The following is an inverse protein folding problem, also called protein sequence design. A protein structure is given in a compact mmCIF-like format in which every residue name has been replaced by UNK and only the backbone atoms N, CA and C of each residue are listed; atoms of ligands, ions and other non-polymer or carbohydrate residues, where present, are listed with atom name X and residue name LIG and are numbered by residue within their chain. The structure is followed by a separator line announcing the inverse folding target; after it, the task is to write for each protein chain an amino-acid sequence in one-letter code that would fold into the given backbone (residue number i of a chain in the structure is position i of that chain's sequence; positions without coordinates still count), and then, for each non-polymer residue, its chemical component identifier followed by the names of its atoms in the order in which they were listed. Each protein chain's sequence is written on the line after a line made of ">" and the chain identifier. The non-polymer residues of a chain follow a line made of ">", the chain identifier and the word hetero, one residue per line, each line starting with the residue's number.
data_IF_756671305168
#
_entry.id   IF_756671305168
#
_cell.length_a   1.000
_cell.length_b   1.000
_cell.length_c   1.000
_cell.angle_alpha   90.00
_cell.angle_beta   90.00
_cell.angle_gamma   90.00
#
_symmetry.space_group_name_H-M   'P 1'
#
loop_
_entity.id
_entity.type
_entity.pdbx_description
1 polymer ?
#
# COMPACT_ATOMS: atom_id res chain seq x y z
N UNK A 1 23.87 23.25 -20.32
CA UNK A 1 22.31 22.91 -19.71
C UNK A 1 21.71 23.98 -19.61
N UNK A 2 20.51 24.03 -19.90
CA UNK A 2 19.17 24.74 -19.96
C UNK A 2 18.43 24.32 -18.66
N UNK A 3 18.32 25.29 -17.66
CA UNK A 3 17.29 24.50 -16.48
C UNK A 3 16.04 25.61 -16.85
N UNK A 4 15.08 24.37 -16.80
CA UNK A 4 13.49 24.12 -17.31
C UNK A 4 13.55 24.74 -15.85
N UNK A 5 12.58 26.00 -15.39
CA UNK A 5 11.60 26.66 -14.52
C UNK A 5 10.75 25.09 -14.65
N UNK A 6 10.63 25.35 -13.43
CA UNK A 6 9.26 24.60 -13.00
C UNK A 6 8.04 25.65 -12.56
N UNK A 7 7.16 25.07 -13.58
CA UNK A 7 5.41 25.74 -13.73
C UNK A 7 4.82 25.87 -12.46
N UNK A 8 4.83 24.42 -11.49
CA UNK A 8 4.22 24.10 -10.57
C UNK A 8 4.94 23.52 -9.48
N UNK A 9 4.53 23.48 -8.27
CA UNK A 9 5.16 23.23 -7.42
C UNK A 9 5.41 21.56 -7.07
N UNK A 10 6.24 20.94 -6.09
CA UNK A 10 6.70 19.11 -6.35
C UNK A 10 5.80 19.06 -6.08
N UNK A 11 5.10 19.50 -4.31
CA UNK A 11 3.88 19.26 -3.70
C UNK A 11 2.68 19.10 -4.49
N UNK A 12 2.22 19.99 -5.52
CA UNK A 12 1.35 20.10 -5.87
C UNK A 12 1.37 18.76 -7.55
N UNK A 13 2.33 18.78 -7.83
CA UNK A 13 2.46 17.78 -8.70
C UNK A 13 2.18 16.30 -7.94
N UNK A 14 3.27 15.99 -6.59
CA UNK A 14 2.76 14.54 -6.38
C UNK A 14 1.53 14.29 -5.97
N UNK A 15 0.96 15.74 -5.31
CA UNK A 15 -0.66 15.28 -5.14
C UNK A 15 -1.58 14.81 -5.99
N UNK A 16 -1.25 15.76 -7.35
CA UNK A 16 -2.20 15.25 -8.44
C UNK A 16 -1.13 13.52 -8.98
N UNK A 17 -0.33 13.66 -9.29
CA UNK A 17 -0.13 11.70 -9.22
C UNK A 17 -0.83 11.20 -8.86
N UNK A 18 -0.46 11.31 -7.09
CA UNK A 18 -1.31 10.27 -6.42
C UNK A 18 -2.89 10.29 -6.26
N UNK A 19 -3.58 11.52 -6.73
CA UNK A 19 -5.54 11.34 -7.16
C UNK A 19 -5.25 10.60 -8.54
N UNK A 20 -4.48 10.90 -9.29
CA UNK A 20 -4.27 10.45 -11.03
C UNK A 20 -4.32 8.91 -10.47
N UNK A 21 -3.62 8.31 -9.52
CA UNK A 21 -3.60 6.87 -9.20
C UNK A 21 -4.90 6.47 -9.02
N UNK A 22 -4.98 7.39 -8.01
CA UNK A 22 -6.38 6.90 -7.13
C UNK A 22 -7.75 6.48 -8.16
N UNK A 23 -7.73 7.36 -9.35
CA UNK A 23 -8.93 7.55 -10.24
C UNK A 23 -8.79 6.54 -10.90
N UNK A 24 -7.40 6.23 -10.98
CA UNK A 24 -7.06 5.13 -11.88
C UNK A 24 -8.08 3.97 -11.84
N UNK A 25 -7.60 3.73 -10.20
CA UNK A 25 -8.24 2.33 -10.02
C UNK A 25 -9.84 2.21 -9.81
N UNK A 26 -10.69 3.54 -9.18
CA UNK A 26 -12.03 3.69 -9.40
C UNK A 26 -12.35 4.48 -10.93
N UNK A 27 -11.94 4.48 -11.98
CA UNK A 27 -11.86 4.82 -13.19
C UNK A 27 -13.36 4.13 -13.42
N UNK A 28 -14.63 4.87 -13.91
CA UNK A 28 -16.04 4.48 -14.52
C UNK A 28 -16.28 4.33 -16.02
N UNK A 29 -14.91 4.83 -16.48
CA UNK A 29 -15.06 4.90 -18.06
C UNK A 29 -15.31 3.41 -18.98
N UNK A 30 -15.33 2.86 -18.45
CA UNK A 30 -15.10 1.49 -19.09
C UNK A 30 -16.32 0.54 -18.54
N UNK A 31 -16.77 1.05 -17.23
CA UNK A 31 -17.84 0.43 -16.81
C UNK A 31 -19.70 0.82 -17.58
N UNK A 32 -19.60 0.46 -18.72
CA UNK A 32 -21.07 0.57 -19.17
C UNK A 32 -21.85 0.06 -18.95
N UNK A 33 -22.18 -1.09 -18.44
CA UNK A 33 -22.77 -2.76 -18.38
C UNK A 33 -23.32 -2.82 -17.15
N UNK A 34 -22.65 -2.68 -15.84
CA UNK A 34 -22.85 -3.04 -14.45
C UNK A 34 -22.98 -2.08 -13.10
N UNK A 35 -24.00 -1.49 -12.72
CA UNK A 35 -24.32 -0.52 -11.57
C UNK A 35 -24.07 -1.65 -10.38
N UNK A 36 -23.05 -1.60 -9.69
CA UNK A 36 -23.18 -2.33 -7.98
C UNK A 36 -22.06 -1.47 -7.28
N UNK A 37 -22.46 -1.78 -6.32
CA UNK A 37 -22.17 -0.63 -4.89
C UNK A 37 -20.51 -0.68 -5.21
N UNK A 38 -19.97 -1.96 -4.45
CA UNK A 38 -18.79 -1.79 -3.87
C UNK A 38 -17.72 -2.20 -5.13
N UNK A 39 -17.77 -1.25 -6.05
CA UNK A 39 -16.78 -1.66 -6.81
C UNK A 39 -15.21 -1.02 -6.66
N UNK A 40 -14.36 -1.81 -7.21
CA UNK A 40 -13.00 -1.69 -6.35
C UNK A 40 -12.30 -1.47 -5.02
N UNK A 41 -14.11 -1.75 -4.07
CA UNK A 41 -13.86 -1.89 -2.65
C UNK A 41 -13.53 -3.30 -2.01
N UNK A 42 -13.91 -4.37 -2.66
CA UNK A 42 -13.95 -5.58 -2.12
C UNK A 42 -12.91 -6.30 -2.49
N UNK A 43 -12.14 -7.05 -1.13
CA UNK A 43 -11.14 -8.00 -1.00
C UNK A 43 -11.48 -9.60 -1.02
N UNK A 44 -10.45 -10.54 -1.23
CA UNK A 44 -11.22 -11.95 -1.12
C UNK A 44 -10.64 -11.86 0.46
N UNK A 45 -11.40 -12.46 1.54
CA UNK A 45 -10.76 -12.54 3.07
C UNK A 45 -9.93 -13.84 3.36
N UNK A 46 -9.83 -14.96 1.86
CA UNK A 46 -9.11 -16.12 2.10
C UNK A 46 -7.61 -15.56 1.07
N UNK A 47 -7.34 -15.06 0.58
CA UNK A 47 -6.26 -14.64 -0.06
C UNK A 47 -6.00 -12.95 -0.55
N UNK A 48 -6.59 -12.30 -0.24
CA UNK A 48 -6.54 -10.43 0.25
C UNK A 48 -6.58 -9.92 -1.48
N UNK A 49 -6.38 -10.83 -2.64
CA UNK A 49 -6.63 -10.11 -3.73
C UNK A 49 -8.04 -9.50 -3.90
N UNK A 50 -8.03 -8.58 -4.76
CA UNK A 50 -9.31 -7.57 -5.43
C UNK A 50 -10.49 -8.40 -5.60
N UNK A 51 -11.94 -8.24 -5.66
CA UNK A 51 -12.64 -8.76 -6.37
C UNK A 51 -13.55 -8.17 -7.22
N UNK A 52 -13.77 -9.19 -8.43
CA UNK A 52 -14.46 -8.24 -9.49
C UNK A 52 -15.83 -8.48 -10.04
N UNK A 53 -16.95 -7.69 -9.84
CA UNK A 53 -18.18 -7.36 -10.28
C UNK A 53 -18.08 -8.61 -11.75
N UNK A 54 -18.70 -9.81 -11.77
CA UNK A 54 -19.19 -10.47 -12.60
C UNK A 54 -20.81 -10.67 -12.80
N UNK A 55 -21.90 -10.08 -14.20
CA UNK A 55 -23.33 -10.78 -14.22
C UNK A 55 -22.79 -11.92 -14.82
N UNK A 56 -23.74 -13.04 -14.42
CA UNK A 56 -23.81 -14.66 -14.62
C UNK A 56 -24.35 -14.24 -15.66
N UNK A 57 -24.64 -15.01 -16.39
CA UNK A 57 -25.37 -15.21 -17.55
C UNK A 57 -26.00 -17.16 -17.53
N UNK A 58 -27.08 -17.27 -17.55
CA UNK A 58 -28.19 -16.94 -18.06
C UNK A 58 -29.29 -16.25 -16.71
N UNK A 59 -29.10 -15.93 -15.94
CA UNK A 59 -29.52 -15.36 -14.79
C UNK A 59 -29.68 -14.48 -14.20
N UNK A 60 -28.82 -13.37 -14.89
CA UNK A 60 -28.14 -12.06 -15.28
C UNK A 60 -28.06 -11.54 -13.45
N UNK A 61 -27.72 -12.40 -12.45
CA UNK A 61 -27.51 -11.73 -11.52
C UNK A 61 -26.15 -11.32 -11.11
N UNK A 62 -25.69 -10.80 -10.43
CA UNK A 62 -24.54 -10.25 -10.22
C UNK A 62 -23.75 -10.92 -9.62
N UNK A 63 -22.26 -11.13 -9.61
CA UNK A 63 -21.82 -11.45 -8.13
C UNK A 63 -20.06 -11.06 -7.77
N UNK A 64 -19.94 -10.77 -6.80
CA UNK A 64 -18.17 -9.91 -6.68
C UNK A 64 -17.63 -11.66 -6.80
N UNK A 65 -16.47 -11.76 -7.34
CA UNK A 65 -16.04 -12.84 -7.68
C UNK A 65 -14.38 -12.42 -7.64
N UNK A 66 -13.37 -13.06 -6.74
CA UNK A 66 -12.13 -13.02 -6.32
C UNK A 66 -11.14 -13.25 -7.69
N UNK A 67 -10.30 -12.36 -7.72
CA UNK A 67 -8.91 -12.12 -8.92
C UNK A 67 -8.59 -13.39 -9.13
N UNK A 68 -8.21 -13.66 -7.75
CA UNK A 68 -7.25 -15.22 -7.78
C UNK A 68 -8.47 -16.26 -8.82
N UNK A 69 -8.99 -16.27 -9.18
CA UNK A 69 -10.06 -17.25 -10.38
C UNK A 69 -9.92 -16.85 -11.68
N UNK A 70 -9.12 -15.78 -11.78
CA UNK A 70 -8.79 -15.75 -13.17
C UNK A 70 -7.57 -16.26 -13.64
N UNK A 71 -7.58 -16.87 -14.63
CA UNK A 71 -7.09 -17.67 -15.32
C UNK A 71 -5.59 -17.64 -15.48
N UNK A 72 -5.10 -16.29 -15.50
CA UNK A 72 -3.79 -15.54 -15.98
C UNK A 72 -2.79 -15.23 -14.40
N UNK A 73 -4.27 -15.05 -13.45
CA UNK A 73 -3.72 -15.09 -12.11
C UNK A 73 -3.21 -16.45 -11.55
N UNK A 74 -4.26 -17.68 -11.82
CA UNK A 74 -3.84 -18.52 -11.25
C UNK A 74 -2.70 -19.10 -11.95
N UNK A 75 -2.41 -19.16 -12.53
CA UNK A 75 -1.64 -19.97 -13.68
C UNK A 75 0.28 -18.79 -13.32
N UNK A 76 -0.08 -17.38 -12.40
CA UNK A 76 0.86 -16.87 -11.89
C UNK A 76 1.29 -17.46 -10.33
N UNK A 77 0.04 -17.70 -9.70
CA UNK A 77 -0.06 -18.19 -8.42
C UNK A 77 0.08 -19.77 -8.05
N UNK A 78 0.04 -20.36 -9.34
CA UNK A 78 -0.08 -21.57 -8.95
C UNK A 78 -1.19 -22.74 -8.22
N UNK A 79 -2.03 -21.92 -7.68
CA UNK A 79 -3.20 -22.44 -6.71
C UNK A 79 -4.38 -21.47 -7.52
N UNK A 80 -5.47 -22.08 -6.99
CA UNK A 80 -6.65 -21.40 -7.31
C UNK A 80 -7.59 -20.76 -6.50
N UNK A 81 -7.45 -19.73 -6.31
CA UNK A 81 -8.10 -19.30 -4.60
C UNK A 81 -9.71 -20.11 -4.24
N UNK A 82 -10.49 -20.90 -3.15
CA UNK A 82 -11.32 -21.55 -3.04
C UNK A 82 -12.32 -20.52 -2.53
N UNK A 83 -12.72 -19.34 -2.35
CA UNK A 83 -13.42 -18.59 -1.62
C UNK A 83 -15.26 -18.54 -2.62
N UNK A 84 -16.13 -18.17 -2.34
CA UNK A 84 -17.47 -18.63 -2.81
C UNK A 84 -17.17 -16.95 -3.70
N UNK A 85 -18.37 -17.36 -4.73
CA UNK A 85 -18.55 -16.42 -5.50
C UNK A 85 -20.19 -15.40 -4.09
N UNK A 86 -19.45 -14.02 -4.52
CA UNK A 86 -20.40 -13.60 -3.42
C UNK A 86 -21.80 -12.65 -4.22
N UNK A 87 -22.99 -13.01 -3.89
CA UNK A 87 -24.30 -12.50 -4.27
C UNK A 87 -23.63 -10.65 -4.38
N UNK A 88 -23.96 -10.02 -5.38
CA UNK A 88 -23.59 -8.87 -5.57
C UNK A 88 -24.76 -7.82 -4.57
N UNK A 89 -25.80 -7.88 -4.66
CA UNK A 89 -27.04 -7.44 -4.10
C UNK A 89 -27.21 -7.79 -2.44
N UNK A 90 -26.78 -9.00 -1.96
CA UNK A 90 -26.87 -9.69 -0.46
C UNK A 90 -25.12 -8.51 -0.08
N UNK A 91 -24.51 -8.68 -0.90
CA UNK A 91 -23.18 -7.57 -0.35
C UNK A 91 -23.55 -6.56 0.22
N UNK A 92 -24.24 -5.67 -0.94
CA UNK A 92 -24.44 -4.33 -0.76
C UNK A 92 -25.41 -3.80 -0.54
N UNK A 93 -26.49 -4.17 -0.18
CA UNK A 93 -27.48 -4.14 0.80
C UNK A 93 -26.83 -4.52 2.53
N UNK A 94 -26.26 -5.20 2.72
CA UNK A 94 -25.50 -5.58 4.01
C UNK A 94 -24.41 -4.04 4.36
N UNK A 95 -23.65 -3.88 3.25
CA UNK A 95 -22.55 -2.75 3.39
C UNK A 95 -23.72 -1.49 3.43
N UNK A 96 -24.69 -1.45 2.95
CA UNK A 96 -25.35 -0.36 2.82
C UNK A 96 -26.38 0.15 3.84
N UNK A 97 -26.64 -1.17 4.76
CA UNK A 97 -26.99 -0.84 6.01
C UNK A 97 -26.08 -0.67 7.19
N UNK A 98 -24.87 -0.66 7.42
CA UNK A 98 -24.02 -0.55 7.88
C UNK A 98 -23.62 0.79 7.99
N UNK A 99 -23.27 1.18 6.26
CA UNK A 99 -22.97 2.94 6.13
C UNK A 99 -23.72 3.61 6.97
N UNK A 100 -25.41 3.51 6.30
CA UNK A 100 -26.43 3.94 7.25
C UNK A 100 -26.49 4.31 8.22
N UNK A 101 -26.23 2.92 9.42
CA UNK A 101 -26.30 3.17 10.77
C UNK A 101 -24.83 3.79 11.02
N UNK A 102 -23.79 3.82 10.15
CA UNK A 102 -23.10 4.50 10.70
C UNK A 102 -22.90 5.98 10.35
N UNK A 103 -23.38 5.90 9.44
CA UNK A 103 -24.31 7.90 9.15
C UNK A 103 -24.64 8.66 10.01
N UNK A 104 -25.62 7.25 10.84
CA UNK A 104 -26.75 7.93 11.95
C UNK A 104 -25.51 8.24 13.01
N UNK A 105 -24.53 7.64 13.67
CA UNK A 105 -23.57 7.49 14.95
C UNK A 105 -22.48 8.15 14.57
N UNK A 106 -22.37 9.20 13.77
CA UNK A 106 -20.86 9.79 13.03
C UNK A 106 -20.12 9.94 14.44
N UNK A 107 -20.27 10.11 15.99
CA UNK A 107 -19.55 9.95 17.17
C UNK A 107 -18.49 8.57 17.19
N UNK A 108 -19.44 7.35 16.30
CA UNK A 108 -18.74 6.21 16.31
C UNK A 108 -17.64 6.31 15.40
N UNK A 109 -17.70 6.57 14.27
CA UNK A 109 -17.07 7.21 13.37
C UNK A 109 -15.73 7.51 14.10
N UNK A 110 -15.91 8.89 14.29
CA UNK A 110 -14.91 9.61 14.95
C UNK A 110 -14.31 8.85 16.18
N UNK A 111 -14.68 8.11 17.50
CA UNK A 111 -13.76 7.23 18.00
C UNK A 111 -13.15 6.32 17.13
N UNK A 112 -13.64 5.75 16.11
CA UNK A 112 -12.71 4.82 15.33
C UNK A 112 -11.79 5.17 14.32
N UNK A 113 -11.93 6.26 13.94
CA UNK A 113 -10.59 6.44 13.13
C UNK A 113 -9.82 7.52 14.28
N UNK A 114 -10.03 8.17 15.45
CA UNK A 114 -9.43 8.24 16.64
C UNK A 114 -8.27 7.22 16.82
N UNK A 115 -9.16 5.73 17.16
CA UNK A 115 -8.32 4.77 17.47
C UNK A 115 -7.43 3.83 16.32
N UNK A 116 -8.06 4.26 14.66
CA UNK A 116 -7.15 3.87 13.84
C UNK A 116 -5.56 4.98 13.15
N UNK A 117 -6.37 6.11 13.45
CA UNK A 117 -4.82 7.52 13.62
C UNK A 117 -4.33 7.03 14.72
N UNK A 118 -4.89 6.72 16.01
CA UNK A 118 -4.06 7.09 17.04
C UNK A 118 -2.90 5.57 17.39
N UNK A 119 -2.47 4.84 16.24
CA UNK A 119 -1.94 4.12 15.91
C UNK A 119 -2.31 2.78 16.45
N UNK A 120 -3.56 2.09 16.02
CA UNK A 120 -3.96 0.80 16.12
C UNK A 120 -4.60 -0.16 14.50
N UNK A 121 -4.21 0.95 13.76
CA UNK A 121 -4.76 0.04 12.47
C UNK A 121 -3.69 -0.40 11.74
N UNK A 122 -1.97 -0.35 11.75
CA UNK A 122 -1.34 -1.52 11.24
C UNK A 122 -1.17 -2.47 12.67
N UNK A 123 -0.71 -3.57 12.27
CA UNK A 123 -0.37 -4.31 12.98
C UNK A 123 0.67 -4.30 13.76
N UNK A 124 0.77 -4.76 14.88
CA UNK A 124 1.63 -4.13 15.79
C UNK A 124 2.76 -4.60 15.56
N UNK A 125 3.27 -5.69 14.55
CA UNK A 125 4.08 -6.19 13.85
C UNK A 125 4.57 -5.12 13.08
N UNK A 126 3.83 -4.69 11.75
CA UNK A 126 4.06 -3.99 11.48
C UNK A 126 4.66 -2.51 11.75
N UNK A 127 4.03 -2.15 12.90
CA UNK A 127 5.04 -1.06 13.38
C UNK A 127 5.84 -0.99 14.09
N UNK A 128 6.63 -2.27 14.97
CA UNK A 128 7.90 -2.73 15.34
C UNK A 128 8.71 -2.91 14.37
N UNK A 129 8.50 -3.27 13.26
CA UNK A 129 9.20 -3.64 11.64
C UNK A 129 9.83 -2.54 11.56
N UNK A 130 8.20 -1.22 11.22
CA UNK A 130 8.96 0.01 10.61
C UNK A 130 9.92 0.69 11.67
N UNK A 131 9.15 0.62 12.86
CA UNK A 131 10.38 1.31 14.01
C UNK A 131 11.82 0.69 14.33
N UNK A 132 11.84 -0.86 13.72
CA UNK A 132 12.52 -1.41 13.96
C UNK A 132 13.81 -0.74 12.84
N UNK A 133 13.30 -0.46 11.17
CA UNK A 133 13.91 -0.19 10.30
C UNK A 133 14.86 1.30 10.73
N UNK A 134 13.76 2.12 11.42
CA UNK A 134 14.52 2.83 11.42
C UNK A 134 15.22 3.43 12.35
N UNK A 135 15.33 2.05 13.24
CA UNK A 135 16.17 2.39 14.64
C UNK A 135 17.70 1.78 13.68
N UNK A 136 17.70 0.61 12.87
CA UNK A 136 18.68 0.22 12.02
C UNK A 136 19.67 1.39 11.14
N UNK A 137 18.75 1.85 10.42
CA UNK A 137 19.54 3.45 9.55
C UNK A 137 19.75 4.50 10.81
N UNK A 138 19.26 4.11 11.46
CA UNK A 138 19.62 5.88 12.57
C UNK A 138 21.52 5.14 12.96
N UNK A 139 21.23 4.21 13.22
CA UNK A 139 22.62 3.27 13.85
C UNK A 139 24.05 3.15 12.50
N UNK A 140 23.17 3.09 11.57
CA UNK A 140 24.61 3.07 10.18
C UNK A 140 24.64 4.82 10.03
N UNK A 141 23.64 5.38 10.33
CA UNK A 141 24.20 6.73 10.33
C UNK A 141 25.07 7.86 11.06
N UNK A 142 24.94 6.94 12.66
CA UNK A 142 26.14 7.20 13.66
C UNK A 142 27.15 6.26 13.14
N UNK A 143 27.46 5.29 12.85
CA UNK A 143 28.41 4.06 11.87
C UNK A 143 28.90 5.33 11.34
N UNK A 144 28.14 6.04 10.12
CA UNK A 144 29.03 6.31 8.99
C UNK A 144 29.91 7.58 9.40
N UNK A 145 28.96 8.53 10.68
CA UNK A 145 29.66 9.54 11.20
C UNK A 145 31.18 9.40 12.03
N UNK A 146 30.84 8.03 13.04
CA UNK A 146 32.15 7.76 13.62
C UNK A 146 33.23 7.68 12.69
N UNK A 147 32.76 6.98 11.70
CA UNK A 147 33.86 6.25 10.44
C UNK A 147 34.68 7.61 10.11
N UNK A 148 33.96 8.71 9.81
CA UNK A 148 34.50 9.90 8.81
C UNK A 148 35.17 10.82 10.34
N UNK A 149 34.70 10.79 11.36
CA UNK A 149 35.59 11.14 12.54
C UNK A 149 37.44 10.61 12.31
N UNK A 150 37.07 9.19 12.63
CA UNK A 150 38.34 8.20 12.36
C UNK A 150 39.18 8.62 11.05
N UNK A 151 38.29 8.73 9.70
CA UNK A 151 39.23 9.01 8.48
C UNK A 151 39.92 10.47 9.25
N UNK A 152 39.24 11.25 9.54
CA UNK A 152 39.54 12.43 9.49
C UNK A 152 40.80 13.18 11.03
N UNK A 153 40.76 11.98 11.94
CA UNK A 153 41.97 12.11 13.07
C UNK A 153 43.17 11.24 12.50
N UNK A 154 43.21 10.96 11.25
CA UNK A 154 44.43 10.14 10.58
C UNK A 154 44.41 8.79 11.17
N UNK A 155 43.48 8.38 11.83
CA UNK A 155 43.68 6.61 12.62
C UNK A 155 43.61 5.97 11.52
N UNK A 156 43.00 6.53 9.85
CA UNK A 156 42.08 5.61 9.12
C UNK A 156 42.92 5.97 7.53
N UNK A 157 43.71 4.88 6.55
CA UNK A 157 43.52 5.05 5.22
C UNK A 157 42.51 5.08 4.60
N UNK A 158 42.91 5.88 3.67
CA UNK A 158 41.91 6.70 2.62
C UNK A 158 41.19 4.96 2.00
N UNK A 159 41.82 4.72 1.64
CA UNK A 159 41.15 2.96 0.97
C UNK A 159 40.19 2.14 1.80
N UNK A 160 40.88 2.25 3.38
CA UNK A 160 40.35 1.52 4.10
C UNK A 160 38.87 2.20 4.48
N UNK A 161 38.73 3.14 4.72
CA UNK A 161 37.88 4.28 4.65
C UNK A 161 36.34 4.24 3.63
N UNK A 162 37.29 4.38 2.19
CA UNK A 162 36.06 4.24 1.36
C UNK A 162 35.39 2.37 1.13
N UNK A 163 36.24 1.78 1.38
CA UNK A 163 35.86 0.24 1.44
C UNK A 163 34.93 -0.29 2.77
N UNK A 164 35.07 0.95 3.78
CA UNK A 164 33.90 0.37 5.00
C UNK A 164 32.99 1.30 4.95
N UNK A 165 32.89 2.49 3.78
CA UNK A 165 31.86 3.64 3.84
C UNK A 165 30.99 2.86 2.68
N UNK A 166 31.64 2.37 1.72
CA UNK A 166 30.61 1.38 0.68
C UNK A 166 29.77 0.63 1.25
N UNK A 167 30.35 -0.44 2.38
CA UNK A 167 29.73 -1.56 2.63
C UNK A 167 28.44 -1.02 3.94
N UNK A 168 28.64 0.40 4.11
CA UNK A 168 27.26 0.76 5.40
C UNK A 168 26.77 1.72 4.56
N UNK A 169 26.60 2.20 3.08
CA UNK A 169 25.80 2.74 2.53
C UNK A 169 24.98 1.66 1.87
N UNK A 170 25.42 0.13 1.42
CA UNK A 170 25.25 -1.05 0.76
C UNK A 170 24.04 -1.27 1.97
N UNK A 171 24.17 -1.39 3.58
CA UNK A 171 23.39 -1.72 4.03
C UNK A 171 22.12 -0.84 4.19
N UNK A 172 22.51 0.60 4.28
CA UNK A 172 21.32 1.68 4.03
C UNK A 172 20.36 1.44 3.30
N UNK A 173 21.10 0.92 1.69
CA UNK A 173 20.13 1.03 0.53
C UNK A 173 19.32 -0.36 0.49
N UNK A 174 19.75 -1.44 1.67
CA UNK A 174 19.11 -2.18 1.59
C UNK A 174 17.65 -2.28 2.76
N UNK A 175 18.15 -1.32 3.68
CA UNK A 175 17.33 -1.28 4.55
C UNK A 175 16.30 -0.17 4.37
N UNK A 176 16.55 0.89 3.37
CA UNK A 176 15.50 1.73 2.76
C UNK A 176 14.63 1.24 1.58
N UNK A 177 15.34 -0.01 0.87
CA UNK A 177 14.49 -0.94 0.23
C UNK A 177 13.69 -1.73 0.76
N UNK A 178 13.76 -2.01 1.87
CA UNK A 178 12.98 -2.62 2.82
C UNK A 178 12.09 -1.97 3.31
N UNK A 179 12.44 -0.26 3.65
CA UNK A 179 11.02 0.06 4.11
C UNK A 179 10.09 0.59 2.73
N UNK A 180 10.37 0.87 1.84
CA UNK A 180 9.79 1.20 0.71
C UNK A 180 8.67 0.33 0.15
N UNK A 181 8.96 -1.72 0.52
CA UNK A 181 8.11 -2.73 0.61
C UNK A 181 7.05 -2.39 0.90
N UNK A 182 7.42 -1.93 2.68
CA UNK A 182 6.05 -2.01 3.31
C UNK A 182 5.32 -0.42 3.18
#
# INVERSE_FOLDING_TARGET
>A
MATIPAIVTRELFDRVQAKMATNRSFAARNNTTTKYLLRALVSCGSCQLACQARRATPTDQTYYICTGKNLQVRKRLGCTCRSKFIPAGALDDLVWADLVDLLQHPDRVAKALQRASGGCGLPQELRARQENLRRGRSSLAQQIERLTEAYLSGVLKLDEYERRRKELERRDATLANQEELL
#
